data_IF_048919174050
#
_entry.id   IF_048919174050
#
_cell.length_a   1.000
_cell.length_b   1.000
_cell.length_c   1.000
_cell.angle_alpha   90.00
_cell.angle_beta   90.00
_cell.angle_gamma   90.00
#
_symmetry.space_group_name_H-M   'P 1'
#
loop_
_entity.id
_entity.type
_entity.pdbx_description
1 polymer ?
#
# COMPACT_ATOMS: atom_id res chain seq x y z
N UNK A 1 -10.42 -18.33 8.43
CA UNK A 1 -9.30 -19.08 8.52
C UNK A 1 -8.27 -19.03 7.33
N UNK A 2 -8.91 -19.99 6.30
CA UNK A 2 -8.09 -19.77 5.37
C UNK A 2 -6.96 -18.44 4.45
N UNK A 3 -7.86 -17.65 4.32
CA UNK A 3 -7.36 -15.82 4.31
C UNK A 3 -6.42 -15.99 4.83
N UNK A 4 -6.30 -15.65 6.45
CA UNK A 4 -4.82 -15.76 7.36
C UNK A 4 -4.46 -16.43 7.14
N UNK A 5 -4.17 -18.31 7.24
CA UNK A 5 -3.43 -18.98 6.96
C UNK A 5 -2.53 -18.91 5.64
N UNK A 6 -3.32 -18.39 4.82
CA UNK A 6 -2.44 -18.04 3.13
C UNK A 6 -1.94 -16.75 3.53
N UNK A 7 -2.09 -15.68 4.16
CA UNK A 7 -1.66 -14.13 4.21
C UNK A 7 -0.47 -14.93 5.47
N UNK A 8 -0.24 -15.53 6.60
CA UNK A 8 0.76 -15.89 6.75
C UNK A 8 1.94 -16.37 6.28
N UNK A 9 1.52 -17.53 5.14
CA UNK A 9 2.52 -18.74 4.77
C UNK A 9 3.02 -17.28 3.29
N UNK A 10 2.48 -16.58 2.52
CA UNK A 10 3.22 -15.69 2.07
C UNK A 10 4.04 -14.63 2.42
N UNK A 11 3.86 -13.74 3.95
CA UNK A 11 4.27 -13.08 4.54
C UNK A 11 5.65 -14.06 4.90
N UNK A 12 5.74 -15.21 5.66
CA UNK A 12 6.97 -15.73 5.84
C UNK A 12 7.51 -16.01 4.73
N UNK A 13 7.06 -16.56 3.58
CA UNK A 13 8.02 -17.33 2.89
C UNK A 13 8.40 -16.12 1.71
N UNK A 14 7.76 -15.01 1.64
CA UNK A 14 8.56 -13.64 0.31
C UNK A 14 8.96 -12.78 0.90
N UNK A 15 8.30 -11.84 2.28
CA UNK A 15 7.95 -10.77 2.58
C UNK A 15 9.34 -10.98 3.88
N UNK A 16 8.78 -11.58 4.78
CA UNK A 16 9.84 -11.89 5.79
C UNK A 16 11.59 -12.16 5.44
N UNK A 17 11.92 -12.89 4.54
CA UNK A 17 13.51 -13.06 3.89
C UNK A 17 13.19 -11.60 3.31
N UNK A 18 13.32 -10.91 3.57
CA UNK A 18 13.51 -9.10 2.25
C UNK A 18 13.86 -8.42 3.67
N UNK A 19 13.17 -8.73 4.68
CA UNK A 19 13.08 -7.49 5.87
C UNK A 19 14.61 -7.15 6.25
N UNK A 20 15.69 -8.32 6.26
CA UNK A 20 17.10 -7.80 6.82
C UNK A 20 17.95 -7.36 5.41
N UNK A 21 16.93 -7.51 4.50
CA UNK A 21 17.77 -6.92 3.18
C UNK A 21 17.61 -5.67 2.67
N UNK A 22 16.28 -5.40 3.32
CA UNK A 22 15.79 -3.42 2.81
C UNK A 22 16.28 -3.14 4.35
N UNK A 23 16.92 -3.01 5.09
CA UNK A 23 17.70 -2.39 6.13
C UNK A 23 19.59 -2.35 5.71
N UNK A 24 19.80 -3.20 4.77
CA UNK A 24 21.35 -3.23 4.62
C UNK A 24 21.23 -2.74 2.93
N UNK A 25 20.15 -2.65 2.15
CA UNK A 25 20.11 -2.30 1.08
C UNK A 25 19.25 -1.42 0.27
N UNK A 26 19.09 -0.02 1.18
CA UNK A 26 17.98 0.48 0.93
C UNK A 26 17.80 1.05 -0.82
N UNK A 27 16.99 1.29 -1.36
CA UNK A 27 16.38 2.08 -2.59
C UNK A 27 17.43 3.22 -2.81
N UNK A 28 17.65 2.88 -3.72
CA UNK A 28 18.58 4.22 -4.09
C UNK A 28 18.38 5.09 -5.58
N UNK A 29 18.65 6.41 -6.07
CA UNK A 29 18.48 6.78 -6.89
C UNK A 29 19.22 7.51 -7.66
N UNK A 30 19.50 7.02 -8.99
CA UNK A 30 20.90 7.76 -9.46
C UNK A 30 20.32 8.14 -10.84
N UNK A 31 20.76 9.10 -11.98
CA UNK A 31 20.47 9.32 -13.23
C UNK A 31 19.01 9.51 -13.66
N UNK A 32 18.46 10.08 -12.84
CA UNK A 32 16.48 10.25 -12.30
C UNK A 32 15.89 9.05 -12.57
N UNK A 33 16.96 7.85 -11.81
CA UNK A 33 15.86 6.37 -11.54
C UNK A 33 15.77 6.10 -10.38
N UNK A 34 15.17 5.72 -9.84
CA UNK A 34 15.01 4.73 -8.71
C UNK A 34 14.96 3.33 -8.82
N UNK A 35 15.98 2.82 -7.55
CA UNK A 35 16.34 1.22 -8.26
C UNK A 35 15.86 0.86 -6.17
N UNK A 36 14.72 0.03 -6.66
CA UNK A 36 14.69 -0.50 -5.23
C UNK A 36 15.41 -1.61 -4.78
N UNK A 37 15.16 -2.08 -3.24
CA UNK A 37 15.86 -2.96 -2.38
C UNK A 37 15.89 -4.40 -3.44
N UNK A 38 16.58 -4.89 -3.17
CA UNK A 38 16.75 -6.67 -4.18
C UNK A 38 15.36 -6.95 -3.58
N UNK A 39 14.28 -7.84 -4.69
CA UNK A 39 13.88 -8.73 -4.13
C UNK A 39 11.97 -7.84 -3.89
N UNK A 40 12.34 -6.95 -3.63
CA UNK A 40 10.77 -5.99 -3.58
C UNK A 40 10.19 -5.88 -4.42
N UNK A 41 10.58 -5.24 -5.72
CA UNK A 41 9.99 -5.89 -6.78
C UNK A 41 8.62 -7.28 -7.13
N UNK A 42 9.72 -7.91 -6.94
CA UNK A 42 9.28 -9.24 -7.02
C UNK A 42 8.07 -10.07 -6.06
N UNK A 43 8.48 -9.40 -4.67
CA UNK A 43 7.64 -9.62 -3.64
C UNK A 43 6.09 -8.80 -3.75
N UNK A 44 6.14 -7.39 -4.19
CA UNK A 44 5.63 -7.15 -4.45
C UNK A 44 4.34 -7.32 -5.85
N UNK A 45 4.93 -7.73 -6.64
CA UNK A 45 4.36 -8.84 -8.16
C UNK A 45 3.35 -9.80 -7.23
N UNK A 46 4.08 -10.63 -7.07
CA UNK A 46 3.87 -11.36 -6.06
C UNK A 46 2.18 -11.34 -4.97
N UNK A 47 2.51 -10.01 -4.46
CA UNK A 47 1.10 -9.46 -3.63
C UNK A 47 -0.15 -8.84 -4.45
N UNK A 48 0.67 -8.18 -5.30
CA UNK A 48 -0.61 -8.00 -6.18
C UNK A 48 -1.47 -9.16 -7.15
N UNK A 49 -1.26 -9.86 -7.17
CA UNK A 49 -1.31 -11.14 -8.09
C UNK A 49 -2.35 -12.21 -7.35
N UNK A 50 -1.70 -12.04 -5.77
CA UNK A 50 -2.50 -13.11 -4.61
C UNK A 50 -3.80 -11.73 -4.09
N UNK A 51 -3.90 -10.87 -4.81
CA UNK A 51 -4.69 -9.88 -4.04
C UNK A 51 -5.01 -9.17 -2.70
N UNK A 52 -3.61 -9.08 -2.66
CA UNK A 52 -3.88 -8.80 -0.92
C UNK A 52 -4.33 -7.41 -0.83
N UNK A 53 -3.93 -6.31 -1.97
CA UNK A 53 -3.97 -4.93 -1.72
C UNK A 53 -5.99 -5.17 -1.79
N UNK A 54 -6.84 -6.11 -2.84
CA UNK A 54 -7.90 -5.87 -2.89
C UNK A 54 -8.74 -6.30 -1.35
N UNK A 55 -8.23 -7.02 -0.63
CA UNK A 55 -8.98 -7.71 0.50
C UNK A 55 -10.17 -7.20 1.16
N UNK A 56 -10.65 -6.14 1.72
CA UNK A 56 -11.47 -5.33 2.15
C UNK A 56 -12.19 -4.35 1.31
N UNK A 57 -11.66 -4.09 -0.43
CA UNK A 57 -12.17 -3.09 -1.50
C UNK A 57 -13.56 -3.62 -1.84
N UNK A 58 -14.24 -2.76 -2.28
CA UNK A 58 -15.56 -3.41 -2.99
C UNK A 58 -15.25 -4.47 -4.24
N UNK A 59 -15.86 -5.40 -4.67
CA UNK A 59 -15.78 -6.22 -5.66
C UNK A 59 -15.92 -5.86 -7.03
N UNK A 60 -17.03 -4.08 -6.75
CA UNK A 60 -17.61 -3.73 -7.76
C UNK A 60 -15.89 -2.61 -8.54
N UNK A 61 -15.06 -2.86 -7.79
CA UNK A 61 -13.37 -2.35 -8.21
C UNK A 61 -12.53 -3.37 -7.87
N UNK A 62 -12.57 -4.52 -8.27
CA UNK A 62 -11.69 -5.78 -8.40
C UNK A 62 -11.35 -6.14 -7.31
N UNK A 63 -11.75 -5.76 -5.78
CA UNK A 63 -11.72 -5.96 -4.62
C UNK A 63 -12.26 -7.72 -4.26
N UNK A 64 -12.14 -8.11 -2.81
CA UNK A 64 -12.59 -8.92 -2.47
C UNK A 64 -13.60 -9.10 -1.71
N UNK A 65 -13.82 -7.64 -0.85
CA UNK A 65 -15.22 -7.23 -0.51
C UNK A 65 -15.40 -7.94 1.53
N UNK A 66 -13.94 -8.51 1.63
CA UNK A 66 -13.80 -9.15 2.77
C UNK A 66 -14.20 -7.96 4.07
N UNK A 67 -14.54 -8.55 5.27
CA UNK A 67 -14.66 -7.87 6.34
C UNK A 67 -13.52 -6.66 7.04
N UNK A 68 -13.10 -5.90 7.03
CA UNK A 68 -11.87 -4.73 8.12
C UNK A 68 -11.14 -5.63 8.72
N UNK A 69 -11.96 -6.35 9.55
CA UNK A 69 -11.46 -7.02 10.31
C UNK A 69 -10.56 -7.97 10.21
N UNK A 70 -10.49 -8.67 9.19
CA UNK A 70 -9.61 -9.94 8.11
C UNK A 70 -8.66 -9.29 7.22
N UNK A 71 -9.02 -7.75 7.39
CA UNK A 71 -8.02 -7.16 6.32
C UNK A 71 -6.48 -6.36 7.42
N UNK A 72 -7.62 -5.96 8.72
CA UNK A 72 -6.45 -5.79 9.81
C UNK A 72 -5.21 -6.80 10.10
N UNK A 73 -6.26 -8.21 10.34
CA UNK A 73 -5.40 -8.97 10.86
C UNK A 73 -4.03 -9.35 9.34
N UNK A 74 -4.75 -9.34 8.39
CA UNK A 74 -3.63 -9.55 7.33
C UNK A 74 -2.30 -8.10 7.49
N UNK A 75 -2.86 -7.06 7.41
CA UNK A 75 -1.82 -6.33 7.83
C UNK A 75 -1.29 -6.02 9.08
N UNK A 76 -1.80 -6.56 10.30
CA UNK A 76 -0.71 -7.21 11.59
C UNK A 76 0.51 -8.17 11.15
N UNK A 77 -0.03 -9.12 9.97
CA UNK A 77 0.99 -10.22 9.82
C UNK A 77 2.01 -9.53 9.02
N UNK A 78 1.62 -8.48 7.63
CA UNK A 78 2.39 -8.01 6.79
C UNK A 78 3.58 -6.57 7.61
N UNK A 79 2.76 -6.27 8.44
CA UNK A 79 3.80 -5.05 9.15
C UNK A 79 4.60 -5.87 10.21
N UNK A 80 4.20 -7.14 10.45
CA UNK A 80 5.12 -7.77 11.48
C UNK A 80 6.49 -8.43 10.91
N UNK A 81 6.19 -8.51 9.60
CA UNK A 81 7.04 -9.62 8.87
C UNK A 81 8.19 -8.15 7.78
N UNK A 82 7.52 -7.28 7.89
CA UNK A 82 8.33 -6.26 6.65
C UNK A 82 7.57 -5.24 6.74
N UNK A 83 8.26 -3.99 7.88
CA UNK A 83 7.87 -2.76 7.81
C UNK A 83 7.41 -2.02 6.74
N UNK A 84 8.88 -1.44 6.16
CA UNK A 84 9.57 -1.12 4.88
C UNK A 84 8.72 -1.78 3.57
N UNK A 85 8.89 -2.39 3.45
CA UNK A 85 7.22 -3.20 2.49
C UNK A 85 6.65 -2.48 2.39
N UNK A 86 5.85 -3.01 3.81
CA UNK A 86 4.03 -2.91 4.08
C UNK A 86 3.51 -1.20 3.91
N UNK A 87 4.62 -0.28 4.33
CA UNK A 87 3.91 1.36 4.46
C UNK A 87 3.67 1.40 2.63
N UNK A 88 3.93 0.46 1.32
CA UNK A 88 3.35 1.52 -0.09
C UNK A 88 2.02 0.74 -0.34
N UNK A 89 1.92 -0.59 0.25
CA UNK A 89 0.19 -1.26 0.04
C UNK A 89 -0.73 -0.30 1.45
N UNK A 90 -0.09 0.33 2.38
CA UNK A 90 -0.96 0.65 3.66
C UNK A 90 -1.15 1.98 2.91
N UNK A 91 -0.07 2.97 1.84
CA UNK A 91 -1.07 4.38 1.75
C UNK A 91 -1.44 3.95 0.32
N UNK A 92 -1.45 3.06 -0.17
CA UNK A 92 -2.21 2.68 -1.64
C UNK A 92 -4.06 2.59 -0.70
N UNK A 93 -4.06 1.81 0.34
CA UNK A 93 -5.32 1.46 1.12
C UNK A 93 -6.32 2.92 1.69
N UNK A 94 -4.90 3.88 1.86
CA UNK A 94 -5.37 5.19 2.26
C UNK A 94 -6.05 6.20 0.77
N UNK A 95 -5.28 5.90 0.11
CA UNK A 95 -5.69 6.51 -1.14
C UNK A 95 -6.88 6.02 -1.81
N UNK A 96 -7.25 4.77 -1.93
CA UNK A 96 -8.61 4.16 -2.25
C UNK A 96 -9.67 4.53 -1.16
N UNK A 97 -9.23 4.42 -0.13
CA UNK A 97 -10.55 4.85 1.07
C UNK A 97 -11.00 6.43 0.79
N UNK A 98 -9.84 7.50 1.06
CA UNK A 98 -10.06 8.97 0.80
C UNK A 98 -10.93 8.20 -0.82
N UNK A 99 -10.49 8.51 -2.10
CA UNK A 99 -11.54 8.58 -3.40
C UNK A 99 -13.00 7.49 -2.95
N UNK A 100 -12.76 6.30 -2.59
CA UNK A 100 -14.09 5.73 -2.34
C UNK A 100 -15.61 7.05 -1.54
N UNK A 101 -14.77 7.75 -0.52
CA UNK A 101 -15.55 8.47 0.86
C UNK A 101 -15.90 9.77 -0.36
N UNK A 102 -14.82 10.51 -0.68
CA UNK A 102 -14.45 12.31 -1.76
C UNK A 102 -14.84 12.10 -2.96
N UNK A 103 -13.95 10.72 -3.75
CA UNK A 103 -14.10 10.82 -5.33
C UNK A 103 -15.66 11.13 -5.92
N UNK A 104 -14.97 12.22 -6.97
CA UNK A 104 -16.35 11.47 -8.25
C UNK A 104 -16.47 10.77 -9.12
N UNK A 105 -17.40 10.75 -9.51
CA UNK A 105 -17.46 9.07 -10.29
C UNK A 105 -16.37 9.48 -11.34
N UNK A 106 -15.98 10.15 -12.04
CA UNK A 106 -14.34 10.09 -12.79
C UNK A 106 -13.26 9.60 -12.33
N UNK A 107 -13.19 10.41 -11.11
CA UNK A 107 -11.75 10.07 -10.44
C UNK A 107 -11.82 8.51 -9.81
N UNK A 108 -12.95 7.89 -9.28
CA UNK A 108 -13.42 6.44 -8.83
C UNK A 108 -13.52 5.85 -10.23
N UNK A 109 -13.87 6.07 -11.23
CA UNK A 109 -13.43 5.44 -12.56
C UNK A 109 -12.12 5.00 -13.52
N UNK A 110 -11.58 6.43 -12.81
CA UNK A 110 -10.55 6.09 -13.65
C UNK A 110 -9.15 5.49 -12.81
N UNK A 111 -9.17 5.72 -11.49
CA UNK A 111 -8.20 5.40 -10.10
C UNK A 111 -8.43 3.83 -9.62
N UNK A 112 -9.36 3.60 -9.24
CA UNK A 112 -10.12 2.43 -8.22
C UNK A 112 -9.28 1.64 -8.53
N UNK A 113 -9.79 1.02 -9.68
CA UNK A 113 -9.72 -0.46 -10.31
C UNK A 113 -8.21 -0.83 -10.33
N UNK A 114 -7.51 0.09 -11.23
CA UNK A 114 -5.91 0.60 -10.81
C UNK A 114 -5.26 0.35 -9.38
N UNK A 115 -5.63 1.09 -8.16
CA UNK A 115 -4.95 1.35 -6.86
C UNK A 115 -5.56 -0.42 -6.31
N UNK A 116 -6.69 -1.11 -6.66
CA UNK A 116 -7.23 -1.76 -5.49
C UNK A 116 -6.42 -3.24 -6.40
N UNK A 117 -6.63 -3.48 -7.78
CA UNK A 117 -5.45 -4.52 -8.46
C UNK A 117 -4.21 -4.17 -8.06
N UNK A 118 -3.10 -2.84 -7.40
CA UNK A 118 -2.14 -2.57 -7.31
C UNK A 118 -1.46 -2.28 -8.42
N UNK A 119 -1.74 -2.86 -9.71
CA UNK A 119 -1.20 -2.06 -10.62
C UNK A 119 -0.89 -0.48 -10.94
N UNK A 120 -1.13 0.33 -10.06
CA UNK A 120 -0.97 1.70 -9.47
C UNK A 120 -0.31 1.61 -7.90
N UNK A 121 0.10 2.42 -7.42
CA UNK A 121 0.00 2.99 -5.79
C UNK A 121 -0.07 4.29 -5.73
N UNK A 122 -0.40 4.31 -4.34
CA UNK A 122 -1.02 5.57 -3.70
C UNK A 122 0.21 5.84 -2.64
N UNK A 123 0.06 7.80 -2.51
CA UNK A 123 1.42 7.80 -1.62
C UNK A 123 0.41 9.02 -0.73
N UNK A 124 0.80 9.35 0.26
CA UNK A 124 0.14 10.67 0.78
C UNK A 124 1.59 11.43 1.45
N UNK A 125 1.39 12.84 1.01
CA UNK A 125 2.33 13.92 0.48
C UNK A 125 1.73 14.77 1.99
N UNK A 126 1.65 14.77 2.73
CA UNK A 126 0.88 15.58 3.84
C UNK A 126 2.29 16.48 4.45
N UNK A 127 3.27 15.82 5.05
CA UNK A 127 4.05 16.90 5.84
C UNK A 127 4.91 17.96 5.21
N UNK A 128 4.85 18.82 5.79
CA UNK A 128 5.28 19.98 5.09
C UNK A 128 6.69 20.34 6.21
N UNK A 129 7.95 21.25 5.40
CA UNK A 129 8.78 21.40 6.08
C UNK A 129 8.35 21.85 7.84
N UNK A 130 7.25 23.05 7.87
CA UNK A 130 7.08 23.42 8.94
C UNK A 130 5.86 22.91 9.95
N UNK A 131 5.68 21.24 9.19
CA UNK A 131 4.17 21.22 9.66
C UNK A 131 4.21 19.75 9.70
N UNK A 132 5.00 19.24 10.33
CA UNK A 132 5.18 17.68 10.78
C UNK A 132 4.05 16.84 11.50
N UNK A 133 4.32 16.92 13.10
CA UNK A 133 3.44 17.04 14.28
C UNK A 133 2.38 17.73 14.76
N UNK A 134 2.62 18.99 14.09
CA UNK A 134 1.37 19.89 14.46
C UNK A 134 1.19 20.20 12.78
N UNK A 135 -0.16 19.74 12.26
CA UNK A 135 -0.45 19.57 10.77
C UNK A 135 -1.28 21.17 10.78
N UNK A 136 -1.82 21.58 11.96
CA UNK A 136 -2.52 23.04 12.07
C UNK A 136 -1.30 24.14 11.26
N UNK A 137 -0.02 24.00 10.97
CA UNK A 137 0.46 24.39 10.54
C UNK A 137 0.74 24.20 8.83
N UNK A 138 0.22 23.78 8.42
CA UNK A 138 -0.01 23.05 6.99
C UNK A 138 -0.44 24.73 5.97
N UNK A 139 0.22 24.71 4.83
CA UNK A 139 0.52 25.97 3.95
C UNK A 139 -0.60 25.83 2.63
N UNK A 140 -0.25 24.54 2.15
CA UNK A 140 -0.78 23.76 0.87
C UNK A 140 -1.90 23.81 0.76
N UNK A 141 -2.61 24.69 0.28
CA UNK A 141 -4.13 24.83 -0.59
C UNK A 141 -4.52 24.15 -2.17
N UNK A 142 -5.12 24.20 -2.47
CA UNK A 142 -6.01 24.08 -3.63
C UNK A 142 -6.50 25.07 -4.18
N UNK A 143 -6.23 25.98 -5.61
CA UNK A 143 -7.08 26.97 -6.43
C UNK A 143 -7.77 26.72 -7.26
N UNK A 144 -8.79 27.43 -7.74
CA UNK A 144 -9.62 26.86 -9.10
C UNK A 144 -8.95 27.85 -10.01
#
# INVERSE_FOLDING_TARGET
MAVLEECAKFNEGVVTPLNVAGDKQHATFADGKVTTTPGFKEAYRQFTEGGWQGVQHPEAYGGQGLPKTIAAACAEILHSANMSFALCPMLTDGAIEALLIAGCEKLKSTYLEKLVSGQWTGTMNLTEPQAGSDLALIRSRAER
#
